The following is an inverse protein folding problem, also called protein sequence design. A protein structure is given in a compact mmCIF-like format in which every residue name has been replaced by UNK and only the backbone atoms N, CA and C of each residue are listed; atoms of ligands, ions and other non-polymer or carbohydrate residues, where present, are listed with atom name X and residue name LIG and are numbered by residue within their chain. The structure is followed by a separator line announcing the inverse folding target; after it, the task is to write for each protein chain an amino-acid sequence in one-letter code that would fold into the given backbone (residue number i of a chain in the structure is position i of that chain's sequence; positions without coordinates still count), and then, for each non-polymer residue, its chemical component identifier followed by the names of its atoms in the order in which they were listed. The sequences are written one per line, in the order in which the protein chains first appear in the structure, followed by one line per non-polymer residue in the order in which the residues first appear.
data_IF_255695977037
#
_entry.id   IF_255695977037
#
_cell.length_a   1.000
_cell.length_b   1.000
_cell.length_c   1.000
_cell.angle_alpha   90.00
_cell.angle_beta   90.00
_cell.angle_gamma   90.00
#
_symmetry.space_group_name_H-M   'P 1'
#
loop_
_entity.id
_entity.type
_entity.pdbx_description
1 polymer ?
#
# COMPACT_ATOMS: atom_id res chain seq x y z
N UNK A 1 13.74 16.74 -18.74
CA UNK A 1 13.42 16.23 -17.59
C UNK A 1 13.09 15.93 -17.09
N UNK A 2 14.00 16.25 -15.17
CA UNK A 2 14.82 15.99 -14.18
C UNK A 2 13.81 15.59 -13.67
N UNK A 3 13.00 13.93 -13.36
CA UNK A 3 12.35 13.59 -11.86
C UNK A 3 13.70 13.86 -10.60
N UNK A 4 12.98 14.43 -9.59
CA UNK A 4 13.14 14.70 -8.57
C UNK A 4 12.74 13.81 -7.58
N UNK A 5 12.83 12.87 -6.81
CA UNK A 5 12.07 12.02 -5.68
C UNK A 5 12.92 12.25 -4.45
N UNK A 6 12.02 12.52 -3.38
CA UNK A 6 12.78 12.68 -1.69
C UNK A 6 12.36 11.38 -1.56
N UNK A 7 13.15 10.56 -1.32
CA UNK A 7 13.46 8.89 -0.60
C UNK A 7 12.69 8.82 0.85
N UNK A 8 12.34 9.80 1.68
CA UNK A 8 12.08 9.71 2.62
C UNK A 8 10.48 10.21 2.98
N UNK A 9 9.93 11.09 1.94
CA UNK A 9 8.90 11.21 1.77
C UNK A 9 7.98 9.99 1.27
N UNK A 10 8.81 9.63 0.26
CA UNK A 10 8.01 8.41 -0.54
C UNK A 10 7.99 7.30 0.27
N UNK A 11 8.97 6.61 1.25
CA UNK A 11 9.22 5.32 1.99
C UNK A 11 8.26 5.74 3.08
N UNK A 12 7.87 7.32 3.84
CA UNK A 12 7.28 7.84 4.37
C UNK A 12 5.85 7.34 3.80
N UNK A 13 5.46 7.85 2.70
CA UNK A 13 4.09 7.37 2.07
C UNK A 13 3.54 6.05 1.79
N UNK A 14 4.62 5.68 1.36
CA UNK A 14 4.39 4.18 1.22
C UNK A 14 4.14 3.03 2.61
N UNK A 15 4.65 3.81 3.93
CA UNK A 15 4.41 3.18 5.13
C UNK A 15 3.42 3.38 5.42
N UNK A 16 2.96 4.75 4.86
CA UNK A 16 1.58 5.54 5.18
C UNK A 16 0.12 4.57 4.89
N UNK A 17 0.36 4.29 3.14
CA UNK A 17 -0.43 3.29 2.41
C UNK A 17 -0.79 2.41 2.98
N UNK A 18 0.79 1.34 3.36
CA UNK A 18 0.32 -0.07 4.54
C UNK A 18 -0.45 0.47 5.54
N UNK A 19 0.04 1.52 6.95
CA UNK A 19 -0.66 1.68 7.56
C UNK A 19 -2.25 2.03 7.62
N UNK A 20 -2.54 2.41 6.09
CA UNK A 20 -3.97 2.55 5.84
C UNK A 20 -4.76 1.25 5.60
N UNK A 21 -4.34 0.12 5.18
CA UNK A 21 -4.92 -0.78 4.60
C UNK A 21 -5.40 -1.60 5.76
N UNK A 22 -4.80 -1.78 7.09
CA UNK A 22 -6.18 -2.16 8.38
C UNK A 22 -7.16 -0.94 8.97
N UNK A 23 -7.27 0.23 8.15
CA UNK A 23 -8.04 1.34 8.15
C UNK A 23 -9.12 1.01 7.38
N UNK A 24 -9.07 0.23 6.21
CA UNK A 24 -10.16 0.10 4.83
C UNK A 24 -10.78 -1.45 6.13
N UNK A 25 -10.23 -2.21 6.50
CA UNK A 25 -10.89 -3.15 7.03
C UNK A 25 -11.32 -2.82 8.25
N UNK A 26 -11.09 -1.45 8.63
CA UNK A 26 -11.96 -0.90 9.65
C UNK A 26 -13.11 -0.14 9.22
N UNK A 27 -13.19 0.19 7.85
CA UNK A 27 -14.53 1.00 7.05
C UNK A 27 -15.26 -0.57 7.17
N UNK A 28 -14.97 -1.53 6.36
CA UNK A 28 -15.61 -2.73 6.07
C UNK A 28 -16.17 -3.01 7.50
N UNK A 29 -15.43 -3.62 8.30
CA UNK A 29 -16.27 -3.78 9.98
C UNK A 29 -17.15 -3.01 10.72
N UNK A 30 -17.44 -1.21 9.90
CA UNK A 30 -18.35 -0.75 10.43
C UNK A 30 -19.26 -0.41 9.40
N UNK A 31 -19.83 -1.26 8.12
CA UNK A 31 -20.96 -1.48 7.48
C UNK A 31 -21.26 -3.26 7.74
N UNK A 32 -20.02 -3.74 8.47
CA UNK A 32 -21.06 -4.68 8.48
C UNK A 32 -21.86 -4.93 10.03
N UNK A 33 -22.09 -4.26 10.71
CA UNK A 33 -23.22 -4.71 11.95
C UNK A 33 -24.40 -3.97 10.95
N UNK A 34 -24.31 -2.40 10.40
CA UNK A 34 -25.14 -2.23 9.84
C UNK A 34 -25.77 -3.07 8.95
N UNK A 35 -25.43 -3.65 8.24
CA UNK A 35 -25.61 -4.44 7.47
C UNK A 35 -26.47 -6.18 8.11
N UNK A 36 -25.84 -6.13 9.10
CA UNK A 36 -26.35 -7.45 9.78
C UNK A 36 -27.72 -6.98 10.34
N UNK A 37 -27.70 -5.97 10.90
CA UNK A 37 -28.98 -5.31 11.93
C UNK A 37 -30.00 -5.22 11.05
N UNK A 38 -29.90 -4.73 9.46
CA UNK A 38 -30.52 -4.77 8.28
C UNK A 38 -31.14 -5.82 7.87
N UNK A 39 -30.51 -6.95 7.91
CA UNK A 39 -31.07 -8.58 7.67
C UNK A 39 -31.52 -8.83 8.50
N UNK A 40 -31.18 -8.87 9.65
CA UNK A 40 -32.03 -9.44 10.87
C UNK A 40 -33.42 -8.42 10.83
N UNK A 41 -33.28 -7.21 10.35
CA UNK A 41 -34.93 -6.49 10.54
C UNK A 41 -35.63 -7.35 8.88
N UNK A 42 -34.81 -7.48 8.05
CA UNK A 42 -35.57 -8.02 6.57
C UNK A 42 -35.07 -9.79 6.50
N UNK A 43 -35.52 -10.62 7.01
CA UNK A 43 -34.96 -11.85 6.74
C UNK A 43 -34.76 -12.09 5.60
N UNK A 44 -36.17 -12.19 5.03
CA UNK A 44 -36.40 -12.42 3.70
C UNK A 44 -35.55 -11.97 2.66
N UNK A 45 -35.01 -10.90 2.79
CA UNK A 45 -33.54 -10.42 1.92
C UNK A 45 -32.03 -10.33 2.31
N UNK A 46 -32.07 -11.32 3.93
CA UNK A 46 -30.68 -11.84 4.19
C UNK A 46 -30.54 -13.37 3.52
N UNK A 47 -31.55 -13.38 3.75
CA UNK A 47 -31.55 -15.59 3.19
C UNK A 47 -31.88 -15.53 1.77
N UNK A 48 -32.38 -14.56 1.11
CA UNK A 48 -32.99 -14.56 -0.33
C UNK A 48 -31.74 -14.48 -1.17
N UNK A 49 -31.59 -15.01 -2.46
CA UNK A 49 -30.39 -14.71 -3.16
C UNK A 49 -29.63 -13.41 -3.54
N UNK A 50 -30.85 -11.99 -3.51
CA UNK A 50 -30.34 -11.01 -3.80
C UNK A 50 -28.99 -10.70 -2.36
N UNK A 51 -29.89 -10.83 -0.71
CA UNK A 51 -29.01 -11.06 0.52
C UNK A 51 -27.40 -11.28 0.31
N UNK A 52 -27.96 -12.64 -0.08
CA UNK A 52 -26.42 -13.21 -0.24
C UNK A 52 -25.19 -12.96 -1.08
N UNK A 53 -25.76 -12.85 -2.51
CA UNK A 53 -24.71 -11.87 -3.69
C UNK A 53 -24.52 -11.07 -3.19
N UNK A 54 -25.55 -9.91 -1.84
CA UNK A 54 -24.75 -8.40 -1.81
C UNK A 54 -23.86 -8.82 -0.64
N UNK A 55 -24.02 -9.43 0.51
CA UNK A 55 -22.81 -10.23 1.08
C UNK A 55 -21.68 -10.60 0.74
N UNK A 56 -21.32 -11.74 -0.59
CA UNK A 56 -20.74 -11.89 -1.04
C UNK A 56 -19.81 -10.96 -1.92
N UNK A 57 -20.59 -9.95 -2.57
CA UNK A 57 -20.08 -8.91 -3.20
C UNK A 57 -19.24 -8.07 -2.98
N UNK A 58 -20.12 -7.77 -1.32
CA UNK A 58 -19.17 -6.57 -0.47
C UNK A 58 -17.68 -7.43 0.01
N UNK A 59 -17.91 -8.81 0.52
CA UNK A 59 -16.76 -9.66 0.67
C UNK A 59 -15.83 -9.69 0.11
N UNK A 60 -15.52 -9.61 -1.22
CA UNK A 60 -14.92 -9.73 -2.46
C UNK A 60 -14.20 -8.21 -2.31
N UNK A 61 -15.22 -7.12 -2.97
CA UNK A 61 -14.69 -5.88 -2.49
C UNK A 61 -13.70 -5.48 -1.48
N UNK A 62 -13.68 -5.74 -0.42
CA UNK A 62 -13.74 -5.26 0.92
C UNK A 62 -11.52 -6.20 0.41
N UNK A 63 -11.78 -7.59 0.22
CA UNK A 63 -10.65 -8.60 0.14
C UNK A 63 -9.74 -7.78 -1.16
N UNK A 64 -10.50 -7.18 -1.90
CA UNK A 64 -9.76 -7.15 -3.17
C UNK A 64 -8.94 -5.16 -2.81
N UNK A 65 -10.17 -4.88 -2.00
CA UNK A 65 -9.33 -3.26 -1.51
C UNK A 65 -7.85 -3.39 -0.27
N UNK A 66 -8.13 -4.68 0.27
CA UNK A 66 -6.87 -4.35 0.87
C UNK A 66 -6.10 -4.94 0.13
N UNK A 67 -5.86 -6.04 -0.57
CA UNK A 67 -4.62 -6.77 -1.21
C UNK A 67 -4.17 -5.67 -1.64
N UNK A 68 -4.96 -4.30 -2.83
CA UNK A 68 -4.54 -3.44 -3.75
C UNK A 68 -3.80 -2.52 -3.13
N UNK A 69 -4.07 -2.30 -1.65
CA UNK A 69 -3.50 -1.32 -0.62
C UNK A 69 -2.11 -1.87 -0.46
N UNK A 70 -2.53 -2.85 0.39
CA UNK A 70 -1.14 -3.51 0.32
C UNK A 70 0.28 -3.65 -0.63
N UNK A 71 -0.56 -4.44 -1.89
CA UNK A 71 0.38 -4.72 -3.11
C UNK A 71 0.86 -3.15 -3.55
N UNK A 72 0.16 -1.90 -3.38
CA UNK A 72 0.93 -0.58 -3.35
C UNK A 72 1.59 -0.27 -2.36
N UNK A 73 1.19 -0.35 -1.54
CA UNK A 73 2.10 0.03 -0.04
C UNK A 73 3.86 -1.04 -0.32
N UNK A 74 3.81 -2.05 -1.10
CA UNK A 74 4.61 -2.98 -1.18
C UNK A 74 5.80 -1.93 -2.54
N UNK A 75 4.89 -1.44 -3.21
CA UNK A 75 5.64 -1.00 -4.91
C UNK A 75 6.07 0.54 -4.23
N UNK A 76 5.67 0.98 -3.60
CA UNK A 76 6.20 2.46 -3.05
C UNK A 76 7.53 2.41 -2.36
N UNK A 77 7.14 1.65 -1.28
CA UNK A 77 8.56 1.51 -0.67
C UNK A 77 9.67 0.77 -1.46
N UNK A 78 9.55 -0.44 -2.10
CA UNK A 78 10.66 -1.03 -3.18
C UNK A 78 10.99 -0.15 -3.62
N UNK A 79 10.12 1.06 -4.30
CA UNK A 79 10.88 2.14 -5.15
C UNK A 79 11.72 2.62 -4.85
N UNK A 80 11.42 2.98 -2.96
CA UNK A 80 11.97 4.42 -2.75
C UNK A 80 13.95 3.44 -2.24
N UNK A 81 13.45 2.04 -1.95
CA UNK A 81 14.52 1.50 -1.61
C UNK A 81 15.63 1.03 -2.58
N UNK A 82 15.08 0.95 -3.95
CA UNK A 82 15.86 0.84 -5.22
C UNK A 82 16.23 2.45 -5.76
N UNK A 83 16.07 3.61 -5.39
CA UNK A 83 16.48 4.56 -5.38
C UNK A 83 17.71 4.99 -4.59
N UNK A 84 17.57 4.58 -3.29
CA UNK A 84 18.14 5.16 -2.24
C UNK A 84 19.41 3.54 -2.45
N UNK A 85 19.89 2.41 -3.02
CA UNK A 85 20.35 1.69 -3.43
C UNK A 85 21.04 2.29 -4.69
N UNK A 86 20.33 2.88 -5.57
CA UNK A 86 21.24 3.57 -6.87
C UNK A 86 22.32 4.73 -6.32
N UNK A 87 21.44 5.74 -5.11
CA UNK A 87 22.01 6.76 -4.89
C UNK A 87 23.32 6.41 -3.94
N UNK A 88 23.76 5.08 -3.46
CA UNK A 88 24.95 4.76 -2.33
C UNK A 88 25.67 3.86 -3.29
N UNK A 89 25.14 3.60 -4.12
CA UNK A 89 25.91 2.66 -5.47
C UNK A 89 26.92 3.83 -6.63
N UNK A 90 26.29 5.11 -6.48
CA UNK A 90 26.54 6.06 -7.09
C UNK A 90 27.94 6.45 -6.56
N UNK A 91 27.79 7.02 -5.07
CA UNK A 91 28.28 8.22 -3.96
C UNK A 91 29.84 6.87 -3.73
N UNK A 92 29.62 5.52 -3.66
CA UNK A 92 30.46 4.45 -3.34
C UNK A 92 31.33 4.72 -4.97
N UNK A 93 30.93 4.74 -6.10
CA UNK A 93 32.12 4.82 -6.97
C UNK A 93 32.52 6.20 -7.37
N UNK A 94 32.21 7.61 -7.03
CA UNK A 94 32.61 8.70 -6.86
C UNK A 94 33.40 9.06 -5.67
N UNK A 95 33.37 8.07 -4.64
CA UNK A 95 34.29 7.80 -3.51
C UNK A 95 35.61 6.60 -3.89
N UNK A 96 35.59 6.08 -4.44
CA UNK A 96 36.64 4.85 -5.16
C UNK A 96 37.27 6.08 -6.41
N UNK A 97 36.58 6.59 -7.12
CA UNK A 97 37.51 7.75 -8.23
C UNK A 97 38.47 8.47 -7.52
N UNK A 98 37.43 9.12 -6.24
CA UNK A 98 38.50 9.85 -5.40
C UNK A 98 39.63 9.56 -4.65
N UNK A 99 39.73 7.93 -4.66
CA UNK A 99 40.67 7.26 -3.87
C UNK A 99 41.83 7.03 -5.00
N UNK A 100 41.16 6.91 -5.91
CA UNK A 100 42.23 6.04 -7.11
C UNK A 100 42.46 7.45 -8.46
N UNK A 101 42.30 9.00 -7.35
CA UNK A 101 43.17 10.19 -8.37
C UNK A 101 44.54 9.99 -7.71
N UNK A 102 45.62 9.60 -8.56
CA UNK A 102 47.00 9.67 -8.09
C UNK A 102 46.97 11.41 -7.41
N UNK A 103 47.17 11.04 -6.21
CA UNK A 103 48.14 12.58 -4.91
C UNK A 103 49.03 12.48 -6.35
N UNK A 104 49.32 13.77 -7.10
CA UNK A 104 50.37 14.34 -7.25
C UNK A 104 51.68 14.34 -6.57
N UNK A 105 52.63 13.88 -6.20
CA UNK A 105 53.93 13.82 -5.91
C UNK A 105 54.68 15.19 -6.41
#
# INVERSE_FOLDING_TARGET
MTVHMDVDDVRSGGSGLRGLAPGAQNASRRVERPAQAAAERNPGFATGDAGRRWQTALAACTAGIERRLDWQGEQVVGSADDFDAADHAAGDRFGGIHNDIPTAG
#
